data_IF_421319250900
#
_entry.id   IF_421319250900
#
_cell.length_a   1.000
_cell.length_b   1.000
_cell.length_c   1.000
_cell.angle_alpha   90.00
_cell.angle_beta   90.00
_cell.angle_gamma   90.00
#
_symmetry.space_group_name_H-M   'P 1'
#
loop_
_entity.id
_entity.type
_entity.pdbx_description
1 polymer ?
#
# COMPACT_ATOMS: atom_id res chain seq x y z
N UNK A 1 17.17 -5.52 -24.77
CA UNK A 1 16.87 -5.33 -26.05
C UNK A 1 18.56 -4.71 -26.18
N UNK A 2 19.03 -4.99 -27.87
CA UNK A 2 20.59 -4.71 -28.29
C UNK A 2 19.85 -3.70 -29.55
N UNK A 3 20.65 -2.33 -29.39
CA UNK A 3 19.94 -1.50 -30.89
C UNK A 3 21.35 -1.00 -31.38
N UNK A 4 21.36 -1.05 -32.90
CA UNK A 4 22.76 -0.17 -33.39
C UNK A 4 22.62 0.92 -33.20
N UNK A 5 23.82 1.65 -33.94
CA UNK A 5 24.07 2.99 -33.83
C UNK A 5 23.02 3.87 -34.42
N UNK A 6 21.81 3.42 -35.52
CA UNK A 6 20.89 3.56 -35.96
C UNK A 6 19.68 3.56 -34.98
N UNK A 7 19.53 3.36 -34.23
CA UNK A 7 18.42 2.89 -33.28
C UNK A 7 17.30 1.10 -33.61
N UNK A 8 18.17 0.56 -34.89
CA UNK A 8 17.23 -0.56 -35.18
C UNK A 8 17.46 -1.47 -34.24
N UNK A 9 16.73 -2.49 -33.59
CA UNK A 9 17.08 -3.21 -32.98
C UNK A 9 17.65 -4.79 -33.57
N UNK A 10 18.73 -4.82 -32.99
CA UNK A 10 19.52 -6.22 -33.37
C UNK A 10 19.12 -7.53 -32.75
N UNK A 11 18.75 -7.26 -31.76
CA UNK A 11 18.77 -8.24 -30.48
C UNK A 11 17.69 -8.35 -29.49
N UNK A 12 17.02 -9.50 -29.00
CA UNK A 12 15.84 -9.32 -27.98
C UNK A 12 15.79 -10.38 -27.03
N UNK A 13 15.66 -10.13 -25.99
CA UNK A 13 15.63 -11.65 -24.81
C UNK A 13 14.22 -12.23 -24.73
N UNK A 14 14.03 -13.90 -24.99
CA UNK A 14 12.72 -14.16 -24.36
C UNK A 14 11.86 -13.43 -23.87
N UNK A 15 12.40 -12.43 -22.33
CA UNK A 15 11.62 -11.71 -21.50
C UNK A 15 10.97 -10.53 -22.25
N UNK A 16 11.71 -10.15 -23.11
CA UNK A 16 10.85 -9.08 -24.32
C UNK A 16 10.07 -9.37 -24.83
N UNK A 17 10.59 -10.37 -25.51
CA UNK A 17 9.32 -10.96 -25.97
C UNK A 17 7.83 -11.18 -25.59
N UNK A 18 7.99 -11.84 -24.50
CA UNK A 18 6.85 -11.97 -23.72
C UNK A 18 6.06 -10.57 -22.79
N UNK A 19 7.30 -9.44 -22.56
CA UNK A 19 6.88 -8.41 -22.25
C UNK A 19 6.26 -7.80 -23.24
N UNK A 20 6.51 -8.01 -24.69
CA UNK A 20 5.85 -7.08 -25.68
C UNK A 20 5.08 -7.46 -26.38
N UNK A 21 5.10 -9.29 -26.65
CA UNK A 21 3.81 -10.30 -27.19
C UNK A 21 4.20 -10.58 -28.46
N UNK A 22 5.36 -10.08 -28.80
CA UNK A 22 6.07 -10.63 -30.18
C UNK A 22 7.32 -11.24 -30.21
N UNK A 23 7.62 -12.03 -31.28
CA UNK A 23 9.05 -12.85 -31.24
C UNK A 23 9.81 -12.08 -31.76
N UNK A 24 11.45 -11.91 -31.09
CA UNK A 24 12.49 -11.62 -31.63
C UNK A 24 12.95 -11.80 -32.99
N UNK A 25 12.26 -12.60 -34.14
CA UNK A 25 12.05 -12.49 -35.26
C UNK A 25 11.33 -11.34 -36.42
N UNK A 26 10.01 -10.93 -35.49
CA UNK A 26 9.56 -10.19 -35.46
C UNK A 26 9.93 -8.65 -35.42
N UNK A 27 10.64 -8.79 -34.33
CA UNK A 27 11.06 -7.43 -33.81
C UNK A 27 12.68 -6.74 -34.20
N UNK A 28 13.45 -8.12 -34.61
CA UNK A 28 14.86 -7.94 -35.06
C UNK A 28 14.43 -7.04 -36.44
N UNK A 29 15.66 -5.86 -36.81
CA UNK A 29 15.35 -4.90 -37.76
C UNK A 29 14.68 -3.79 -37.92
N UNK A 30 12.89 -3.92 -36.86
CA UNK A 30 12.38 -2.92 -37.04
C UNK A 30 12.79 -0.85 -35.67
N UNK A 31 12.51 -0.53 -36.15
CA UNK A 31 12.92 1.03 -35.29
C UNK A 31 12.02 0.77 -33.78
N UNK A 32 13.53 0.73 -32.68
CA UNK A 32 12.44 0.84 -31.53
C UNK A 32 11.39 1.72 -31.45
N UNK A 33 11.07 2.57 -31.86
CA UNK A 33 9.74 3.05 -30.92
C UNK A 33 8.47 2.71 -31.49
N UNK A 34 8.36 1.45 -32.08
CA UNK A 34 7.79 0.87 -32.90
C UNK A 34 6.83 -0.24 -31.49
N UNK A 35 7.46 -0.59 -30.82
CA UNK A 35 7.25 -1.45 -29.43
C UNK A 35 6.67 0.11 -27.89
N UNK A 36 7.32 1.06 -28.33
CA UNK A 36 6.25 1.79 -27.19
C UNK A 36 5.17 2.90 -27.27
N UNK A 37 4.85 2.96 -26.30
CA UNK A 37 4.28 3.94 -26.39
C UNK A 37 4.41 5.66 -27.12
N UNK A 38 3.53 6.69 -27.65
CA UNK A 38 4.12 7.82 -27.88
C UNK A 38 4.77 8.83 -26.95
N UNK A 39 4.56 8.71 -25.44
CA UNK A 39 5.05 9.47 -24.65
C UNK A 39 6.40 8.73 -24.00
N UNK A 40 6.31 7.35 -23.90
CA UNK A 40 7.71 6.71 -23.80
C UNK A 40 8.95 7.26 -24.91
N UNK A 41 8.67 7.48 -26.31
CA UNK A 41 9.41 7.67 -27.39
C UNK A 41 10.09 8.75 -27.12
N UNK A 42 9.70 9.92 -26.82
CA UNK A 42 10.48 11.40 -26.46
C UNK A 42 11.55 11.07 -25.82
N UNK A 43 11.33 10.80 -24.91
CA UNK A 43 12.18 10.91 -23.79
C UNK A 43 12.96 9.37 -24.15
N UNK A 44 12.65 8.52 -24.04
CA UNK A 44 13.45 7.95 -24.55
C UNK A 44 14.90 7.58 -25.17
N UNK A 45 14.48 8.30 -26.68
CA UNK A 45 14.59 8.45 -27.90
C UNK A 45 15.89 9.78 -27.49
N UNK A 46 15.89 10.23 -26.53
CA UNK A 46 16.78 11.55 -26.77
C UNK A 46 17.56 10.63 -25.52
N UNK A 47 17.62 10.14 -24.63
CA UNK A 47 18.37 8.94 -23.64
C UNK A 47 19.02 7.96 -24.68
N UNK A 48 18.87 7.45 -25.16
CA UNK A 48 19.31 6.55 -26.34
C UNK A 48 20.37 7.24 -27.27
N UNK A 49 19.61 8.48 -27.72
CA UNK A 49 21.02 9.34 -28.55
C UNK A 49 22.12 10.05 -27.58
N UNK A 50 21.59 10.36 -26.31
CA UNK A 50 22.84 10.63 -25.36
C UNK A 50 23.40 9.83 -25.53
N UNK A 51 23.06 8.20 -24.72
CA UNK A 51 23.97 7.09 -24.55
C UNK A 51 24.98 7.35 -25.62
N UNK A 52 24.81 6.93 -26.78
CA UNK A 52 25.76 6.79 -28.17
C UNK A 52 26.77 7.85 -27.91
N UNK A 53 25.89 9.38 -27.67
CA UNK A 53 27.33 10.39 -27.97
C UNK A 53 27.55 10.40 -26.32
N UNK A 54 27.32 9.87 -25.01
CA UNK A 54 28.67 10.53 -24.54
C UNK A 54 29.58 8.83 -24.38
N UNK A 55 28.95 8.44 -24.48
CA UNK A 55 29.18 6.71 -23.81
C UNK A 55 29.17 6.40 -22.33
N UNK A 56 28.22 7.02 -22.12
CA UNK A 56 27.63 6.66 -20.66
C UNK A 56 26.66 5.83 -20.25
N UNK A 57 27.04 5.18 -19.36
CA UNK A 57 25.60 4.44 -18.79
C UNK A 57 24.35 5.46 -18.42
N UNK A 58 23.15 5.43 -18.78
CA UNK A 58 22.30 6.63 -18.69
C UNK A 58 21.15 5.25 -17.80
N UNK A 59 20.58 5.72 -16.77
CA UNK A 59 19.22 5.05 -16.28
C UNK A 59 18.01 6.24 -16.21
N UNK A 60 17.23 6.06 -16.54
CA UNK A 60 15.99 6.58 -16.60
C UNK A 60 14.21 6.14 -16.19
N UNK A 61 13.36 6.78 -16.25
CA UNK A 61 12.41 5.47 -16.30
C UNK A 61 11.00 6.85 -17.26
N UNK A 62 10.05 6.10 -17.51
CA UNK A 62 9.26 6.68 -19.00
C UNK A 62 7.85 6.87 -17.90
N UNK A 63 7.22 8.11 -18.41
CA UNK A 63 5.83 8.35 -17.82
C UNK A 63 4.86 6.73 -18.48
N UNK A 64 3.91 6.39 -17.92
CA UNK A 64 2.71 5.40 -18.31
C UNK A 64 1.67 6.58 -18.62
N UNK A 65 1.01 6.51 -19.69
CA UNK A 65 -0.29 6.77 -19.87
C UNK A 65 -1.40 7.30 -19.53
N UNK A 66 -1.66 6.48 -18.17
CA UNK A 66 -2.93 6.23 -17.84
C UNK A 66 -2.76 5.52 -16.36
N UNK A 67 -3.38 5.71 -15.35
CA UNK A 67 -3.96 4.59 -13.79
C UNK A 67 -4.11 3.49 -14.59
N UNK A 68 -2.98 2.61 -14.39
CA UNK A 68 -3.28 1.22 -14.56
C UNK A 68 -2.17 0.66 -16.03
N UNK A 69 -1.46 1.59 -16.79
CA UNK A 69 -0.65 1.38 -17.82
C UNK A 69 0.92 0.85 -16.82
N UNK A 70 1.24 -0.18 -17.80
CA UNK A 70 2.65 -0.21 -17.15
C UNK A 70 3.69 1.19 -17.17
N UNK A 71 4.63 0.57 -15.96
CA UNK A 71 5.33 1.69 -15.91
C UNK A 71 7.13 1.12 -15.96
N UNK A 72 8.00 1.94 -17.01
CA UNK A 72 9.14 1.12 -17.32
C UNK A 72 10.31 1.95 -16.94
N UNK A 73 11.35 1.31 -16.46
CA UNK A 73 12.47 1.59 -15.90
C UNK A 73 13.57 1.39 -16.99
N UNK A 74 14.12 2.29 -17.57
CA UNK A 74 15.04 1.96 -18.44
C UNK A 74 16.42 2.10 -18.40
N UNK A 75 17.92 1.07 -18.43
CA UNK A 75 18.77 0.97 -18.16
C UNK A 75 19.68 1.31 -19.58
N UNK A 76 20.31 2.41 -20.31
CA UNK A 76 20.84 2.01 -21.69
C UNK A 76 22.51 2.15 -21.34
N UNK A 77 23.17 0.94 -22.26
CA UNK A 77 24.55 0.55 -22.06
C UNK A 77 25.18 1.11 -23.41
N UNK A 78 25.77 1.90 -23.85
CA UNK A 78 26.37 1.97 -24.88
C UNK A 78 27.07 0.68 -25.03
N UNK A 79 27.63 0.58 -26.21
CA UNK A 79 28.95 -0.58 -26.80
C UNK A 79 29.17 -0.22 -28.16
N UNK A 80 30.55 -1.11 -28.39
CA UNK A 80 30.99 -0.76 -29.63
C UNK A 80 30.13 -1.16 -30.67
N UNK A 81 29.20 -0.67 -31.51
CA UNK A 81 28.30 -1.05 -32.61
C UNK A 81 26.43 -0.03 -31.94
N UNK A 82 26.45 0.33 -30.97
CA UNK A 82 25.08 0.89 -30.58
C UNK A 82 25.06 1.13 -29.11
N UNK A 83 23.99 0.60 -28.44
CA UNK A 83 23.14 0.32 -26.89
C UNK A 83 22.33 -0.78 -26.97
N UNK A 84 22.83 -1.46 -25.38
CA UNK A 84 22.04 -2.05 -25.24
C UNK A 84 20.48 -1.29 -24.09
N UNK A 85 19.46 -1.75 -24.16
CA UNK A 85 18.58 -1.30 -23.49
C UNK A 85 17.89 -2.61 -22.83
N UNK A 86 18.49 -2.46 -21.16
CA UNK A 86 17.53 -2.71 -20.38
C UNK A 86 15.98 -2.34 -20.00
N UNK A 87 14.94 -3.24 -19.97
CA UNK A 87 13.78 -2.49 -20.01
C UNK A 87 13.15 -3.53 -18.42
N UNK A 88 12.62 -2.67 -17.70
CA UNK A 88 11.84 -3.27 -16.05
C UNK A 88 10.82 -2.96 -16.13
N UNK A 89 9.79 -3.59 -15.80
CA UNK A 89 8.31 -3.31 -15.21
C UNK A 89 8.55 -2.95 -13.83
N UNK A 90 8.01 -1.61 -13.42
CA UNK A 90 8.07 -1.34 -12.21
C UNK A 90 6.52 -1.08 -11.48
N UNK A 91 5.65 -1.24 -12.52
CA UNK A 91 3.96 -1.02 -12.31
C UNK A 91 3.61 -1.53 -10.92
N UNK A 92 3.80 -2.87 -10.52
CA UNK A 92 3.34 -3.61 -9.00
C UNK A 92 3.94 -2.99 -7.97
N UNK A 93 5.40 -2.61 -8.07
CA UNK A 93 6.30 -1.76 -7.26
C UNK A 93 5.52 -0.49 -6.67
N UNK A 94 5.27 0.31 -8.00
CA UNK A 94 5.26 1.22 -7.31
C UNK A 94 3.64 1.65 -7.58
N UNK A 95 2.55 1.05 -7.63
CA UNK A 95 1.32 0.67 -7.31
C UNK A 95 1.49 -0.03 -5.51
N UNK A 96 2.56 -0.48 -5.37
CA UNK A 96 2.48 -1.26 -4.11
C UNK A 96 3.14 0.01 -2.95
N UNK A 97 3.95 0.57 -3.46
CA UNK A 97 4.48 1.84 -2.93
C UNK A 97 3.48 3.14 -3.16
N UNK A 98 2.36 3.14 -4.18
CA UNK A 98 1.82 4.28 -3.96
C UNK A 98 0.29 4.27 -2.46
N UNK A 99 0.06 2.73 -3.03
CA UNK A 99 -1.12 2.22 -1.70
C UNK A 99 -0.28 2.28 -0.30
N UNK A 100 1.14 2.21 -0.15
CA UNK A 100 1.54 2.48 1.05
C UNK A 100 1.41 3.60 1.63
N UNK A 101 1.84 4.35 0.53
CA UNK A 101 1.72 6.00 0.74
C UNK A 101 0.38 6.83 1.11
N UNK A 102 -0.49 6.14 0.34
CA UNK A 102 -1.74 6.76 1.10
C UNK A 102 -2.47 6.01 1.83
N UNK A 103 -2.49 4.69 2.61
CA UNK A 103 -2.17 4.10 4.14
C UNK A 103 -1.07 4.85 5.05
N UNK A 104 -0.75 5.15 4.73
CA UNK A 104 0.48 6.30 5.52
C UNK A 104 -0.40 8.07 5.76
N UNK A 105 -0.80 8.20 4.46
CA UNK A 105 -1.42 9.37 4.38
C UNK A 105 -2.76 9.65 5.09
N UNK A 106 -3.49 8.60 4.99
CA UNK A 106 -4.58 8.01 5.83
C UNK A 106 -4.65 8.03 7.13
N UNK A 107 -3.42 7.48 7.73
CA UNK A 107 -2.82 6.74 8.94
C UNK A 107 -2.25 8.16 10.18
N UNK A 108 -1.97 8.90 9.09
CA UNK A 108 -1.58 10.03 9.69
C UNK A 108 -2.35 11.15 9.97
N UNK A 109 -3.41 11.25 9.04
CA UNK A 109 -4.81 12.26 8.94
C UNK A 109 -5.54 12.01 10.13
N UNK A 110 -5.90 10.30 10.43
CA UNK A 110 -7.30 10.24 11.41
C UNK A 110 -5.85 10.25 12.72
N UNK A 111 -4.81 10.06 12.98
CA UNK A 111 -3.73 10.76 14.39
C UNK A 111 -4.04 11.78 14.57
N UNK A 112 -4.30 12.99 13.77
CA UNK A 112 -3.84 13.91 14.07
C UNK A 112 -5.65 15.14 14.46
N UNK A 113 -6.92 13.76 14.09
CA UNK A 113 -8.28 14.04 15.02
C UNK A 113 -8.40 13.38 16.23
N UNK A 114 -8.73 14.41 17.54
CA UNK A 114 -8.45 14.37 18.55
C UNK A 114 -10.19 13.31 19.06
N UNK A 115 -11.36 13.31 18.43
CA UNK A 115 -12.35 12.55 18.38
C UNK A 115 -11.91 11.08 18.19
N UNK A 116 -11.31 10.87 16.64
CA UNK A 116 -11.25 9.56 16.75
C UNK A 116 -9.74 9.07 17.26
N UNK A 117 -9.82 7.59 17.53
CA UNK A 117 -9.08 6.89 18.60
C UNK A 117 -8.20 5.43 17.61
N UNK A 118 -7.28 4.95 16.84
CA UNK A 118 -7.30 4.01 16.62
C UNK A 118 -6.42 2.78 17.20
N UNK A 119 -7.00 1.93 17.52
CA UNK A 119 -6.38 0.70 18.59
C UNK A 119 -5.84 -0.70 17.04
N UNK A 120 -5.16 -1.33 17.67
CA UNK A 120 -4.88 -2.59 17.05
C UNK A 120 -5.44 -3.69 17.99
N UNK A 121 -5.78 -4.63 17.70
CA UNK A 121 -6.53 -5.88 18.80
C UNK A 121 -5.76 -7.16 17.66
N UNK A 122 -5.23 -7.86 18.46
CA UNK A 122 -4.99 -9.25 18.04
C UNK A 122 -6.36 -10.53 17.95
N UNK A 123 -6.32 -11.33 17.31
CA UNK A 123 -7.66 -12.43 16.94
C UNK A 123 -7.78 -12.61 18.45
N UNK A 124 -7.58 -12.65 20.00
CA UNK A 124 -8.11 -12.89 21.02
C UNK A 124 -8.73 -11.42 21.51
N UNK A 125 -9.04 -10.27 20.85
CA UNK A 125 -9.36 -9.32 21.29
C UNK A 125 -8.70 -8.46 22.35
N UNK A 126 -7.39 -9.08 22.23
CA UNK A 126 -6.43 -7.83 23.37
C UNK A 126 -5.74 -6.85 22.48
N UNK A 127 -5.37 -6.02 23.18
CA UNK A 127 -5.11 -4.56 22.73
C UNK A 127 -3.63 -4.41 22.51
N UNK A 128 -2.72 -4.66 21.39
CA UNK A 128 -1.57 -4.72 20.97
C UNK A 128 -0.62 -3.22 20.39
N UNK A 129 -2.05 -2.06 20.34
CA UNK A 129 -1.24 -1.18 19.81
C UNK A 129 -2.27 -0.08 20.34
N UNK A 130 -2.07 1.09 20.88
CA UNK A 130 -3.48 2.03 21.17
C UNK A 130 -2.81 3.16 20.65
N UNK A 131 -3.82 4.52 20.21
CA UNK A 131 -3.74 5.54 20.21
C UNK A 131 -3.47 6.33 21.46
N UNK A 132 -2.50 7.38 22.19
CA UNK A 132 -2.33 8.06 22.66
C UNK A 132 -3.61 8.69 23.55
N UNK A 133 -4.45 9.52 22.30
CA UNK A 133 -5.35 9.55 23.03
C UNK A 133 -6.47 9.12 23.61
N UNK A 134 -6.35 7.69 23.52
CA UNK A 134 -7.39 6.35 24.11
C UNK A 134 -6.75 6.84 25.26
N UNK A 135 -5.69 6.61 25.68
CA UNK A 135 -5.41 5.83 26.74
C UNK A 135 -5.84 7.19 27.96
N UNK A 136 -5.43 8.37 27.44
CA UNK A 136 -5.67 9.69 28.15
C UNK A 136 -7.46 9.90 28.55
N UNK A 137 -8.07 9.31 27.48
CA UNK A 137 -9.89 9.49 27.40
C UNK A 137 -9.88 8.59 28.25
N UNK A 138 -9.49 7.62 28.61
CA UNK A 138 -9.92 6.49 29.73
C UNK A 138 -9.36 6.61 31.25
N UNK A 139 -8.16 7.50 30.91
CA UNK A 139 -7.44 7.95 32.62
C UNK A 139 -6.46 6.45 32.67
N UNK A 140 -5.90 6.04 31.65
CA UNK A 140 -5.31 4.53 32.15
C UNK A 140 -3.96 4.94 31.22
N UNK A 141 -2.84 4.77 31.76
CA UNK A 141 -1.05 4.55 31.10
C UNK A 141 -1.70 3.71 29.76
N UNK A 142 -0.75 3.73 29.01
CA UNK A 142 -0.64 3.00 27.76
C UNK A 142 -0.12 1.30 28.15
N UNK A 143 0.76 1.22 28.93
CA UNK A 143 0.95 -0.35 29.37
C UNK A 143 -0.06 -0.81 30.41
N UNK A 144 -0.72 -0.34 30.81
CA UNK A 144 -1.49 -0.79 31.78
C UNK A 144 -3.18 -1.34 30.53
N UNK A 145 -3.12 -1.05 29.42
CA UNK A 145 -4.26 -1.33 28.35
C UNK A 145 -3.65 -2.28 27.63
N UNK A 146 -2.49 -1.84 27.36
CA UNK A 146 -1.91 -3.14 26.15
C UNK A 146 -1.74 -4.36 27.28
N UNK A 147 -2.08 -5.21 26.34
CA UNK A 147 -2.47 -6.39 26.89
C UNK A 147 -3.49 -7.24 27.82
N UNK A 148 -4.63 -5.66 27.77
CA UNK A 148 -5.96 -5.58 27.78
C UNK A 148 -6.97 -6.13 27.13
N UNK A 149 -8.44 -6.83 27.24
CA UNK A 149 -8.81 -7.27 26.10
C UNK A 149 -9.99 -6.12 26.22
N UNK A 150 -10.28 -5.58 24.97
CA UNK A 150 -11.43 -4.47 25.03
C UNK A 150 -12.59 -4.91 25.48
N UNK A 151 -13.27 -5.89 25.24
CA UNK A 151 -14.31 -5.99 26.06
C UNK A 151 -14.35 -5.76 27.46
N UNK A 152 -13.14 -6.01 27.97
CA UNK A 152 -12.60 -5.89 29.54
C UNK A 152 -12.88 -5.01 30.11
N UNK A 153 -12.63 -4.01 29.32
CA UNK A 153 -12.79 -2.38 29.66
C UNK A 153 -14.04 -2.24 29.53
N UNK A 154 -14.91 -2.90 28.24
CA UNK A 154 -16.54 -2.44 28.79
C UNK A 154 -17.10 -2.99 29.53
N UNK A 155 -18.42 -2.17 29.58
CA UNK A 155 -18.91 -2.16 30.97
C UNK A 155 -20.07 -3.61 30.85
N UNK A 156 -20.09 -4.26 32.19
CA UNK A 156 -20.16 -6.19 32.19
C UNK A 156 -21.41 -6.65 31.16
N UNK A 157 -22.07 -5.52 31.23
CA UNK A 157 -23.64 -6.11 30.33
C UNK A 157 -23.61 -5.38 28.68
N UNK A 158 -22.55 -5.05 28.10
CA UNK A 158 -22.25 -4.56 27.20
C UNK A 158 -21.06 -5.75 26.35
N UNK A 159 -20.38 -7.03 27.21
CA UNK A 159 -19.37 -7.11 27.07
C UNK A 159 -20.00 -8.33 26.07
N UNK A 160 -20.88 -8.92 26.17
CA UNK A 160 -21.02 -10.38 25.70
C UNK A 160 -21.34 -9.54 23.72
N UNK A 161 -21.72 -8.50 23.96
CA UNK A 161 -22.20 -8.02 22.46
C UNK A 161 -20.98 -7.96 21.89
N UNK A 162 -20.63 -6.57 22.40
CA UNK A 162 -19.02 -6.57 22.03
C UNK A 162 -17.55 -7.66 21.42
N UNK A 163 -17.85 -8.90 22.70
CA UNK A 163 -17.33 -10.25 22.04
C UNK A 163 -17.90 -10.58 20.60
N UNK A 164 -19.13 -11.13 21.04
CA UNK A 164 -19.45 -11.58 19.51
C UNK A 164 -19.08 -10.99 18.36
N UNK A 165 -19.53 -9.43 18.35
CA UNK A 165 -19.21 -8.55 17.05
C UNK A 165 -17.58 -8.60 16.99
N UNK A 166 -16.83 -8.40 17.60
CA UNK A 166 -15.12 -8.98 17.20
C UNK A 166 -15.20 -10.13 16.95
N UNK A 167 -15.80 -11.54 17.22
CA UNK A 167 -15.70 -12.85 16.89
C UNK A 167 -16.09 -12.73 15.46
N UNK A 168 -17.39 -12.55 15.28
CA UNK A 168 -17.97 -12.39 13.79
C UNK A 168 -17.14 -11.78 12.99
N UNK A 169 -16.75 -10.44 12.83
CA UNK A 169 -15.51 -9.40 12.10
C UNK A 169 -14.35 -10.56 11.61
N UNK A 170 -13.87 -11.25 12.87
CA UNK A 170 -12.40 -12.42 12.64
C UNK A 170 -12.89 -13.08 11.77
N UNK A 171 -14.22 -13.87 11.87
CA UNK A 171 -14.98 -15.08 10.90
C UNK A 171 -15.32 -14.52 9.47
N UNK A 172 -14.49 -13.50 8.86
CA UNK A 172 -15.19 -12.86 7.54
C UNK A 172 -16.48 -12.55 7.89
N UNK A 173 -16.73 -11.82 8.75
CA UNK A 173 -17.95 -10.76 8.65
C UNK A 173 -17.25 -9.38 8.14
N UNK A 174 -17.99 -8.15 7.13
CA UNK A 174 -17.87 -7.22 7.41
C UNK A 174 -17.51 -6.71 7.99
N UNK A 175 -16.73 -5.41 7.89
CA UNK A 175 -16.95 -4.42 8.84
C UNK A 175 -17.69 -3.76 9.44
N UNK A 176 -17.83 -4.03 10.72
CA UNK A 176 -19.53 -3.16 11.01
C UNK A 176 -18.93 -2.14 12.37
N UNK A 177 -20.40 -1.41 12.75
CA UNK A 177 -19.87 -0.30 14.23
C UNK A 177 -20.74 -0.67 15.26
N UNK A 178 -20.22 -1.26 16.48
CA UNK A 178 -20.96 -1.11 17.34
C UNK A 178 -20.55 0.24 18.46
N UNK A 179 -21.86 0.11 19.17
CA UNK A 179 -22.37 1.09 20.34
C UNK A 179 -22.28 0.40 21.82
N UNK A 180 -20.80 1.38 22.30
CA UNK A 180 -20.99 0.56 23.89
C UNK A 180 -20.66 1.69 25.10
N UNK A 181 -20.46 0.91 25.71
CA UNK A 181 -19.53 2.11 26.77
C UNK A 181 -18.48 1.69 27.22
N UNK A 182 -17.39 2.15 27.70
CA UNK A 182 -16.06 2.11 28.40
C UNK A 182 -16.01 2.26 29.58
N UNK A 183 -14.95 1.79 30.58
CA UNK A 183 -15.08 1.89 31.60
C UNK A 183 -13.55 2.98 31.78
N UNK A 184 -14.30 4.12 32.22
CA UNK A 184 -12.66 5.26 32.94
C UNK A 184 -12.18 4.41 34.26
N UNK A 185 -10.73 4.82 34.24
CA UNK A 185 -9.63 4.32 35.66
C UNK A 185 -10.65 4.76 37.15
N UNK A 186 -11.08 6.00 36.81
CA UNK A 186 -11.71 6.63 38.36
C UNK A 186 -13.58 6.07 38.36
N UNK A 187 -13.75 5.21 37.49
CA UNK A 187 -14.92 4.40 37.88
C UNK A 187 -16.29 4.92 37.12
N UNK A 188 -15.52 6.07 36.29
CA UNK A 188 -16.62 6.75 35.39
C UNK A 188 -16.93 5.93 34.14
N UNK A 189 -17.87 6.16 33.24
CA UNK A 189 -18.61 5.41 31.89
C UNK A 189 -18.48 6.85 30.91
N UNK A 190 -18.02 5.64 29.74
CA UNK A 190 -17.71 6.80 28.82
C UNK A 190 -18.80 6.18 27.46
N UNK A 191 -19.73 6.62 27.14
CA UNK A 191 -20.57 6.44 25.42
C UNK A 191 -19.49 6.66 24.54
N UNK A 192 -19.29 5.47 23.82
CA UNK A 192 -18.30 5.43 22.53
C UNK A 192 -19.00 4.77 21.01
N UNK A 193 -18.75 4.73 20.01
CA UNK A 193 -19.13 3.86 18.88
C UNK A 193 -17.51 3.68 18.34
N UNK A 194 -17.35 2.09 18.01
CA UNK A 194 -16.67 1.21 17.68
C UNK A 194 -16.85 0.75 16.14
N UNK A 195 -15.80 1.30 15.18
CA UNK A 195 -15.81 0.70 13.90
C UNK A 195 -14.75 -0.19 13.99
N UNK A 196 -15.06 -1.63 13.76
CA UNK A 196 -14.34 -2.46 13.55
C UNK A 196 -13.90 -3.38 12.30
N UNK A 197 -12.89 -3.41 11.60
CA UNK A 197 -12.60 -4.36 10.85
C UNK A 197 -10.84 -5.07 10.69
N UNK A 198 -11.14 -6.00 9.67
CA UNK A 198 -9.76 -7.25 10.25
C UNK A 198 -9.03 -6.58 9.14
N UNK A 199 -7.84 -7.16 10.10
CA UNK A 199 -6.25 -7.49 9.64
C UNK A 199 -6.27 -8.63 9.07
N UNK A 200 -6.05 -8.62 8.09
CA UNK A 200 -5.76 -10.22 7.07
C UNK A 200 -4.26 -10.04 6.56
N UNK A 201 -3.35 -10.75 7.32
CA UNK A 201 -2.20 -11.23 6.90
C UNK A 201 -1.98 -12.96 6.30
N UNK A 202 -1.34 -12.63 5.15
CA UNK A 202 -1.06 -14.24 4.17
C UNK A 202 -2.59 -15.16 4.41
N UNK A 203 -3.50 -14.64 3.87
CA UNK A 203 -4.82 -15.24 3.76
C UNK A 203 -5.41 -15.74 5.26
N UNK A 204 -5.09 -15.19 6.33
CA UNK A 204 -5.73 -15.41 8.11
C UNK A 204 -5.82 -13.89 8.73
N UNK A 205 -6.61 -14.11 9.47
CA UNK A 205 -6.93 -12.98 10.37
C UNK A 205 -5.65 -13.04 11.27
N UNK A 206 -5.08 -11.87 11.37
CA UNK A 206 -4.27 -11.16 11.90
C UNK A 206 -4.57 -10.62 13.59
N UNK A 207 -5.80 -9.67 12.96
CA UNK A 207 -6.11 -9.04 14.23
C UNK A 207 -7.35 -7.95 13.36
N UNK A 208 -7.85 -7.38 14.61
CA UNK A 208 -8.48 -6.40 13.94
C UNK A 208 -7.90 -4.73 14.42
N UNK A 209 -8.33 -3.93 13.62
CA UNK A 209 -8.37 -2.72 13.71
C UNK A 209 -9.92 -1.83 14.31
N UNK A 210 -9.64 -1.23 15.28
CA UNK A 210 -11.01 -0.61 15.97
C UNK A 210 -11.02 0.69 16.11
N UNK A 211 -11.65 1.81 15.20
CA UNK A 211 -11.37 3.15 15.56
C UNK A 211 -12.65 3.21 16.62
N UNK A 212 -12.22 4.28 17.57
CA UNK A 212 -12.93 4.68 18.79
C UNK A 212 -13.51 5.98 18.39
N UNK A 213 -14.68 6.52 18.86
CA UNK A 213 -14.90 7.66 18.94
C UNK A 213 -15.86 7.69 19.91
N UNK A 214 -16.27 9.10 20.91
CA UNK A 214 -16.72 9.10 21.51
C UNK A 214 -18.23 9.60 21.33
N UNK A 215 -19.38 8.66 21.64
CA UNK A 215 -20.70 9.16 21.54
C UNK A 215 -21.29 10.78 22.06
N UNK A 216 -21.10 12.06 21.17
CA UNK A 216 -22.09 13.26 21.86
C UNK A 216 -23.38 13.02 21.82
N UNK A 217 -24.39 12.38 21.46
CA UNK A 217 -25.74 11.98 21.33
C UNK A 217 -26.10 11.98 22.87
N UNK A 218 -25.49 12.26 23.98
CA UNK A 218 -25.90 12.13 25.26
C UNK A 218 -25.44 13.52 26.11
N UNK A 219 -24.77 14.92 25.28
CA UNK A 219 -24.36 15.54 26.30
C UNK A 219 -25.90 16.48 26.31
#
# INVERSE_FOLDING_TARGET
MALNAQLHITEVNHVLEALVGHSASQLVGRFWEDLFPPTARSLMGEQLKRALRTGETLEFEAPGDAPGVRRYAFRAFPYPGGVAVLIQNRTAEREMQAQLNEARALDAALSMLPQVMVLRLNVRGVLTTIDAGFAKMLGFSADELISCRLPDIARPRDRAELTAALEAILQGGQPSQIATTLLVKDGGELPVRIGLATVVRDLAPDGLIAAVTVDASQA
#
